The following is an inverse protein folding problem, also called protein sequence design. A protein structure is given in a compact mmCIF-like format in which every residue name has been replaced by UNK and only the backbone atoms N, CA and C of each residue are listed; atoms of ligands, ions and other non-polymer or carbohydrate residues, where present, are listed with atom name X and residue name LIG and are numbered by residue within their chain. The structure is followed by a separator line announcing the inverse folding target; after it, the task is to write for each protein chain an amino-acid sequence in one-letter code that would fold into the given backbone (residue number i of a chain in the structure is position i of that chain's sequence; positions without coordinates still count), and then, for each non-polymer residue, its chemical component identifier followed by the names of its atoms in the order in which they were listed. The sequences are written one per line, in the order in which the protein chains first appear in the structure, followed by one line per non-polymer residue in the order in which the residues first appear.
data_IF_184602451719
#
_entry.id   IF_184602451719
#
_cell.length_a   1.000
_cell.length_b   1.000
_cell.length_c   1.000
_cell.angle_alpha   90.00
_cell.angle_beta   90.00
_cell.angle_gamma   90.00
#
_symmetry.space_group_name_H-M   'P 1'
#
loop_
_entity.id
_entity.type
_entity.pdbx_description
1 polymer ?
#
# COMPACT_ATOMS: atom_id res chain seq x y z
N UNK A 1 -8.54 -24.68 -11.13
CA UNK A 1 -7.04 -23.45 -10.97
C UNK A 1 -7.08 -23.07 -12.96
N UNK A 2 -7.14 -21.81 -12.99
CA UNK A 2 -7.19 -21.38 -14.30
C UNK A 2 -6.05 -21.60 -14.88
N UNK A 3 -5.64 -21.82 -16.17
CA UNK A 3 -4.15 -21.94 -16.66
C UNK A 3 -3.53 -20.59 -16.58
N UNK A 4 -4.24 -18.99 -16.51
CA UNK A 4 -4.17 -18.05 -16.42
C UNK A 4 -2.82 -18.28 -14.74
N UNK A 5 -3.72 -18.40 -14.03
CA UNK A 5 -3.21 -18.32 -12.52
C UNK A 5 -2.19 -19.48 -12.75
N UNK A 6 -1.53 -20.64 -13.06
CA UNK A 6 -0.71 -21.50 -12.82
C UNK A 6 0.38 -20.64 -13.50
N UNK A 7 -0.03 -19.94 -14.87
CA UNK A 7 1.45 -19.39 -15.39
C UNK A 7 2.02 -18.48 -14.40
N UNK A 8 1.31 -17.38 -14.12
CA UNK A 8 1.07 -16.60 -12.76
C UNK A 8 1.95 -16.95 -11.82
N UNK A 9 1.79 -18.01 -11.35
CA UNK A 9 2.53 -19.07 -10.08
C UNK A 9 3.88 -19.90 -10.57
N UNK A 10 3.83 -20.31 -11.96
CA UNK A 10 5.21 -20.41 -12.66
C UNK A 10 6.07 -19.66 -12.29
N UNK A 11 5.75 -18.43 -13.57
CA UNK A 11 6.45 -17.98 -13.48
C UNK A 11 6.53 -16.67 -12.29
N UNK A 12 5.71 -16.27 -11.23
CA UNK A 12 6.47 -16.02 -9.91
C UNK A 12 7.09 -16.72 -9.22
N UNK A 13 6.99 -17.93 -9.50
CA UNK A 13 8.38 -19.11 -8.69
C UNK A 13 9.44 -19.09 -8.89
N UNK A 14 9.36 -19.09 -10.74
CA UNK A 14 10.84 -18.98 -11.39
C UNK A 14 11.79 -18.02 -11.14
N UNK A 15 10.93 -17.07 -11.40
CA UNK A 15 11.74 -15.26 -11.66
C UNK A 15 12.11 -15.22 -9.91
N UNK A 16 11.19 -15.42 -9.51
CA UNK A 16 11.12 -15.13 -7.38
C UNK A 16 12.17 -15.90 -6.92
N UNK A 17 12.28 -16.99 -7.47
CA UNK A 17 12.93 -18.34 -6.20
C UNK A 17 14.51 -18.03 -6.71
N UNK A 18 15.17 -17.78 -8.31
CA UNK A 18 16.42 -17.96 -8.39
C UNK A 18 17.34 -16.71 -8.45
N UNK A 19 16.91 -15.47 -8.27
CA UNK A 19 17.02 -14.41 -8.62
C UNK A 19 17.61 -13.11 -7.23
N UNK A 20 16.49 -13.39 -6.60
CA UNK A 20 16.20 -12.49 -5.26
C UNK A 20 15.91 -13.36 -3.88
N UNK A 21 16.74 -12.91 -2.95
CA UNK A 21 16.32 -13.53 -1.46
C UNK A 21 15.14 -13.11 -1.36
N UNK A 22 14.73 -13.80 0.15
CA UNK A 22 13.71 -13.43 0.83
C UNK A 22 12.85 -12.00 1.14
N UNK A 23 13.86 -11.27 1.76
CA UNK A 23 14.13 -10.02 2.03
C UNK A 23 13.99 -9.29 0.86
N UNK A 24 14.97 -9.19 -0.04
CA UNK A 24 14.42 -8.28 -1.47
C UNK A 24 12.90 -9.04 -1.95
N UNK A 25 12.40 -9.75 -1.78
CA UNK A 25 11.47 -9.98 -2.81
C UNK A 25 9.79 -9.08 -1.57
N UNK A 26 10.30 -9.09 -0.17
CA UNK A 26 9.37 -8.62 0.86
C UNK A 26 9.48 -6.87 0.48
N UNK A 27 10.91 -6.33 0.13
CA UNK A 27 11.05 -4.89 0.15
C UNK A 27 10.01 -5.08 -1.43
N UNK A 28 10.48 -5.70 -2.84
CA UNK A 28 9.71 -4.82 -3.63
C UNK A 28 8.46 -5.35 -3.82
N UNK A 29 7.30 -6.29 -2.67
CA UNK A 29 6.59 -6.48 -2.80
C UNK A 29 5.58 -5.01 -2.33
N UNK A 30 6.45 -4.53 -0.87
CA UNK A 30 5.68 -3.34 -0.35
C UNK A 30 6.42 -1.92 -1.49
N UNK A 31 7.41 -1.95 -1.80
CA UNK A 31 7.91 -0.79 -2.77
C UNK A 31 7.17 -0.49 -4.35
N UNK A 32 6.95 -1.47 -4.54
CA UNK A 32 5.93 -1.65 -6.13
C UNK A 32 5.17 -1.68 -5.85
N UNK A 33 3.90 -2.91 -4.77
CA UNK A 33 3.02 -3.15 -4.66
C UNK A 33 1.80 -2.05 -3.84
N UNK A 34 2.24 -1.64 -2.66
CA UNK A 34 2.31 -0.62 -1.71
C UNK A 34 2.54 0.73 -2.25
N UNK A 35 3.67 1.33 -2.21
CA UNK A 35 3.78 2.16 -2.17
C UNK A 35 3.79 2.74 -4.13
N UNK A 36 4.01 2.21 -4.67
CA UNK A 36 3.89 2.17 -5.84
C UNK A 36 2.62 2.44 -6.68
N UNK A 37 1.42 1.51 -6.28
CA UNK A 37 0.13 1.43 -6.41
C UNK A 37 -0.15 3.09 -6.04
N UNK A 38 0.24 3.03 -4.87
CA UNK A 38 -0.60 4.68 -3.75
C UNK A 38 0.36 6.13 -4.57
N UNK A 39 1.26 5.96 -5.33
CA UNK A 39 1.70 7.04 -5.65
C UNK A 39 1.17 6.83 -7.00
N UNK A 40 0.85 6.44 -7.14
CA UNK A 40 -0.20 6.12 -9.08
C UNK A 40 -1.13 6.70 -8.77
N UNK A 41 -1.93 6.56 -7.60
CA UNK A 41 -3.16 7.05 -7.21
C UNK A 41 -3.32 8.40 -6.68
N UNK A 42 -2.37 8.99 -6.47
CA UNK A 42 -1.58 10.14 -6.30
C UNK A 42 -1.70 11.06 -7.55
N UNK A 43 -0.92 10.49 -8.79
CA UNK A 43 -0.91 10.90 -10.05
C UNK A 43 -1.92 11.53 -10.50
N UNK A 44 -3.20 10.34 -10.76
CA UNK A 44 -4.34 10.27 -10.55
C UNK A 44 -5.35 11.40 -10.01
N UNK A 45 -4.97 11.27 -8.99
CA UNK A 45 -5.99 12.27 -8.27
C UNK A 45 -5.42 14.02 -8.60
N UNK A 46 -4.32 13.88 -8.68
CA UNK A 46 -3.98 15.14 -9.15
C UNK A 46 -3.69 15.81 -10.71
N UNK A 47 -3.87 14.56 -11.43
CA UNK A 47 -4.26 14.96 -12.82
C UNK A 47 -5.99 15.32 -13.18
N UNK A 48 -6.62 14.00 -12.59
CA UNK A 48 -7.51 13.88 -13.49
C UNK A 48 -8.78 15.47 -13.07
N UNK A 49 -9.64 15.68 -13.95
CA UNK A 49 -11.11 16.62 -13.57
C UNK A 49 -11.68 16.15 -13.15
N UNK A 50 -12.30 17.64 -12.10
CA UNK A 50 -12.65 17.63 -10.82
C UNK A 50 -14.18 16.84 -10.59
N UNK A 51 -15.01 16.20 -11.95
CA UNK A 51 -15.99 14.77 -11.75
C UNK A 51 -15.55 13.45 -11.74
N UNK A 52 -14.10 13.42 -12.04
CA UNK A 52 -13.16 11.91 -11.74
C UNK A 52 -12.74 12.23 -10.84
N UNK A 53 -12.61 12.99 -10.01
CA UNK A 53 -12.06 13.55 -8.45
C UNK A 53 -12.73 12.63 -7.83
N UNK A 54 -14.05 13.66 -7.57
CA UNK A 54 -15.43 13.13 -7.28
C UNK A 54 -15.32 11.49 -6.75
N UNK A 55 -15.16 11.09 -8.08
CA UNK A 55 -15.60 9.63 -8.39
C UNK A 55 -14.55 8.95 -7.40
N UNK A 56 -13.69 9.06 -7.60
CA UNK A 56 -12.34 8.87 -7.00
C UNK A 56 -12.74 8.68 -5.62
N UNK A 57 -13.05 10.04 -5.24
CA UNK A 57 -13.25 9.85 -3.47
C UNK A 57 -14.12 9.28 -2.76
N UNK A 58 -15.71 9.46 -3.99
CA UNK A 58 -16.55 8.00 -3.50
C UNK A 58 -15.71 6.65 -3.64
N UNK A 59 -14.73 6.26 -4.19
CA UNK A 59 -13.90 5.17 -4.05
C UNK A 59 -13.30 4.79 -3.37
N UNK A 60 -12.37 5.83 -2.68
CA UNK A 60 -11.66 6.28 -1.23
C UNK A 60 -12.02 5.99 -0.05
N UNK A 61 -13.72 5.77 -0.14
CA UNK A 61 -13.92 5.50 1.55
C UNK A 61 -14.27 4.02 1.53
N UNK A 62 -14.17 3.07 0.29
CA UNK A 62 -13.51 1.69 0.78
C UNK A 62 -12.50 1.33 1.59
N UNK A 63 -11.54 2.01 1.25
CA UNK A 63 -9.77 1.63 1.89
C UNK A 63 -10.00 1.94 3.34
N UNK A 64 -10.82 3.54 3.34
CA UNK A 64 -10.75 4.06 4.91
C UNK A 64 -11.48 3.14 5.43
N UNK A 65 -12.53 2.86 5.32
CA UNK A 65 -13.69 2.09 5.97
C UNK A 65 -12.81 0.53 6.60
N UNK A 66 -12.16 -0.21 5.62
CA UNK A 66 -11.57 -1.42 5.51
C UNK A 66 -10.38 -1.44 6.40
N UNK A 67 -9.51 -0.34 6.06
CA UNK A 67 -8.29 0.13 7.35
C UNK A 67 -9.11 0.12 8.53
N UNK A 68 -10.15 0.72 8.98
CA UNK A 68 -10.49 1.24 9.91
C UNK A 68 -11.49 -0.47 10.62
N UNK A 69 -12.11 -0.92 9.70
CA UNK A 69 -12.23 -2.29 10.07
C UNK A 69 -11.24 -3.67 10.62
N UNK A 70 -10.33 -3.22 9.17
CA UNK A 70 -8.94 -4.63 9.97
C UNK A 70 -8.37 -3.93 11.40
N UNK A 71 -8.43 -2.85 11.64
CA UNK A 71 -7.63 -2.10 12.80
C UNK A 71 -8.39 -2.71 14.51
N UNK A 72 -9.93 -2.16 13.88
CA UNK A 72 -10.50 -2.50 15.28
C UNK A 72 -10.70 -3.92 15.47
N UNK A 73 -10.89 -5.01 14.61
CA UNK A 73 -11.72 -6.39 14.57
C UNK A 73 -9.93 -6.78 14.85
N UNK A 74 -8.93 -6.30 14.54
CA UNK A 74 -7.85 -7.30 14.56
C UNK A 74 -7.93 -8.95 13.69
N UNK A 75 -8.59 -8.81 12.77
CA UNK A 75 -8.72 -9.55 11.88
C UNK A 75 -7.77 -10.18 10.59
N UNK A 76 -7.22 -9.41 10.81
CA UNK A 76 -5.45 -9.36 9.63
C UNK A 76 -4.18 -9.16 10.66
N UNK A 77 -3.49 -10.32 10.91
CA UNK A 77 -2.31 -10.49 12.10
C UNK A 77 -1.20 -10.70 11.29
N UNK A 78 -1.51 -11.44 9.86
CA UNK A 78 -0.09 -11.73 9.10
C UNK A 78 -0.45 -11.70 7.80
N UNK A 79 0.33 -11.36 6.60
CA UNK A 79 -0.02 -11.38 5.37
C UNK A 79 1.57 -11.77 4.65
N UNK A 80 0.72 -12.21 3.46
CA UNK A 80 1.31 -12.70 2.39
C UNK A 80 2.73 -11.47 1.84
N UNK A 81 2.22 -10.67 1.93
CA UNK A 81 3.68 -9.30 1.71
C UNK A 81 4.93 -9.46 2.85
N UNK A 82 4.84 -10.49 4.25
CA UNK A 82 5.77 -10.41 4.94
C UNK A 82 5.61 -12.17 4.60
N UNK A 83 5.67 -12.91 4.13
CA UNK A 83 5.64 -14.48 3.79
C UNK A 83 4.77 -15.20 5.12
N UNK A 84 3.65 -14.27 5.89
CA UNK A 84 3.14 -15.66 7.01
C UNK A 84 3.47 -14.64 8.10
N UNK A 85 4.66 -13.71 8.26
CA UNK A 85 5.24 -13.24 9.75
C UNK A 85 3.72 -12.62 10.33
N UNK A 86 3.95 -11.10 10.80
CA UNK A 86 3.57 -11.07 12.02
C UNK A 86 3.70 -9.37 11.00
N UNK A 87 2.57 -8.83 10.97
CA UNK A 87 2.17 -7.28 10.37
C UNK A 87 3.10 -6.11 11.19
N UNK A 88 3.73 -5.64 10.68
CA UNK A 88 4.29 -4.92 11.61
C UNK A 88 3.80 -3.17 11.34
N UNK A 89 2.97 -2.88 10.09
CA UNK A 89 2.36 -1.64 9.77
C UNK A 89 1.06 -1.68 10.66
N UNK A 90 0.64 -2.64 11.39
CA UNK A 90 -0.96 -2.68 12.04
C UNK A 90 -1.11 -1.43 12.55
N UNK A 91 -0.70 -0.75 12.76
CA UNK A 91 -0.66 0.84 13.88
C UNK A 91 -0.81 1.58 13.11
N UNK A 92 -0.20 1.55 11.88
CA UNK A 92 -0.49 3.18 10.96
C UNK A 92 -1.70 2.52 10.32
N UNK A 93 -2.85 1.52 9.79
CA UNK A 93 -3.64 1.55 9.54
C UNK A 93 -4.80 2.90 9.52
N UNK A 94 -5.36 2.83 11.31
CA UNK A 94 -6.24 4.34 12.19
C UNK A 94 -5.62 5.28 11.03
N UNK A 95 -4.25 6.31 10.80
CA UNK A 95 -4.19 7.18 9.89
C UNK A 95 -4.33 7.06 8.74
N UNK A 96 -3.83 5.29 7.86
CA UNK A 96 -4.28 5.74 6.50
C UNK A 96 -5.65 5.64 6.32
N UNK A 97 -6.38 4.77 7.41
CA UNK A 97 -7.63 5.76 7.44
C UNK A 97 -8.25 6.74 7.44
N UNK A 98 -7.78 7.36 8.15
CA UNK A 98 -8.17 8.80 8.57
C UNK A 98 -7.72 9.66 7.05
N UNK A 99 -6.67 9.45 6.58
CA UNK A 99 -6.11 10.08 5.14
C UNK A 99 -6.85 9.93 4.26
N UNK A 100 -6.96 8.41 3.82
CA UNK A 100 -8.08 8.26 2.71
C UNK A 100 -9.41 9.06 3.32
N UNK A 101 -9.57 8.98 4.41
CA UNK A 101 -11.42 9.83 4.59
C UNK A 101 -11.19 11.23 4.35
N UNK A 102 -9.84 11.52 4.47
CA UNK A 102 -9.98 13.13 4.38
C UNK A 102 -9.84 13.84 2.85
N UNK A 103 -9.61 12.52 2.06
CA UNK A 103 -8.99 12.50 0.60
C UNK A 103 -10.73 12.39 0.25
N UNK A 104 -11.12 11.52 0.79
CA UNK A 104 -12.76 11.33 0.14
C UNK A 104 -13.65 11.89 -0.07
N UNK A 105 -13.20 13.29 1.44
CA UNK A 105 -14.02 14.01 1.85
C UNK A 105 -14.07 15.49 0.76
N UNK A 106 -12.51 15.62 0.90
CA UNK A 106 -12.04 17.03 0.24
C UNK A 106 -12.24 16.73 -1.80
N UNK A 107 -11.89 15.16 -2.04
CA UNK A 107 -12.43 15.13 -3.07
C UNK A 107 -14.13 14.80 -3.71
N UNK A 108 -14.88 14.63 -3.00
CA UNK A 108 -15.96 14.51 -3.06
C UNK A 108 -16.53 16.14 -3.11
N UNK A 109 -15.90 16.53 -2.40
CA UNK A 109 -16.52 18.66 -2.58
C UNK A 109 -16.04 18.91 -3.70
N UNK A 110 -15.15 18.75 -4.64
CA UNK A 110 -14.08 19.10 -5.88
C UNK A 110 -13.38 19.73 -5.27
N UNK A 111 -12.77 19.64 -3.81
CA UNK A 111 -11.29 20.46 -4.01
C UNK A 111 -10.47 19.78 -4.58
N UNK A 112 -9.51 20.21 -5.86
CA UNK A 112 -8.46 20.11 -6.20
C UNK A 112 -7.37 19.74 -5.46
N UNK A 113 -6.98 20.30 -4.30
CA UNK A 113 -5.94 19.96 -3.11
C UNK A 113 -5.88 18.49 -2.68
N UNK A 114 -7.67 17.70 -2.94
CA UNK A 114 -7.25 16.30 -2.26
C UNK A 114 -6.41 15.19 -2.32
N UNK A 115 -5.64 15.79 -3.45
CA UNK A 115 -4.18 14.56 -3.61
C UNK A 115 -3.22 14.61 -2.83
N UNK A 116 -3.47 15.76 -2.19
CA UNK A 116 -2.35 15.84 -0.86
C UNK A 116 -2.37 15.30 -0.04
N UNK A 117 -3.55 14.63 0.40
CA UNK A 117 -3.71 14.06 1.96
C UNK A 117 -3.49 12.24 1.03
N UNK A 118 -3.38 11.56 0.28
CA UNK A 118 -2.86 10.86 -0.58
C UNK A 118 -1.50 10.79 -0.92
N UNK A 119 -0.23 11.84 -0.95
CA UNK A 119 0.30 12.25 -0.93
C UNK A 119 1.29 12.14 0.33
N UNK A 120 0.66 12.38 1.44
CA UNK A 120 1.00 12.26 2.94
C UNK A 120 1.15 11.09 3.43
N UNK A 121 -0.08 10.07 2.76
CA UNK A 121 -0.22 8.59 2.94
C UNK A 121 0.77 8.09 2.58
N UNK A 122 1.41 8.06 1.10
CA UNK A 122 2.39 7.55 1.01
C UNK A 122 4.00 8.08 1.38
N UNK A 123 4.16 8.83 2.10
CA UNK A 123 5.06 9.71 2.62
C UNK A 123 5.53 8.72 3.93
N UNK A 124 3.90 8.62 4.63
CA UNK A 124 3.82 8.29 6.27
C UNK A 124 4.36 6.55 5.41
N UNK A 125 3.83 6.13 4.79
CA UNK A 125 3.92 4.69 4.58
C UNK A 125 5.60 4.13 4.42
N UNK A 126 6.18 5.05 3.56
CA UNK A 126 7.63 5.01 2.93
C UNK A 126 8.77 5.28 4.20
N UNK A 127 8.33 6.40 4.67
CA UNK A 127 9.08 6.51 6.05
C UNK A 127 8.74 5.77 6.92
N UNK A 128 7.90 5.21 7.35
CA UNK A 128 7.52 3.83 8.51
C UNK A 128 8.38 2.46 7.80
N UNK A 129 7.88 1.87 6.48
CA UNK A 129 8.95 1.62 5.77
C UNK A 129 10.53 1.44 6.38
N UNK A 130 10.98 2.81 6.00
CA UNK A 130 12.42 3.04 6.11
C UNK A 130 12.58 2.77 7.24
N UNK A 131 12.46 3.49 8.54
CA UNK A 131 12.60 3.52 9.78
C UNK A 131 12.29 2.01 10.66
N UNK A 132 11.31 0.91 10.39
CA UNK A 132 10.98 -0.53 11.11
C UNK A 132 12.65 -0.70 10.07
N UNK A 133 12.73 -0.91 8.89
CA UNK A 133 13.95 -1.98 8.44
C UNK A 133 15.30 -1.49 9.18
N UNK A 134 15.09 -0.52 8.82
CA UNK A 134 16.66 0.17 9.59
C UNK A 134 16.83 -0.51 10.69
N UNK A 135 15.94 -0.34 11.79
CA UNK A 135 15.54 -0.61 12.76
C UNK A 135 16.34 -1.83 13.28
N UNK A 136 15.56 -3.22 12.07
CA UNK A 136 15.91 -4.32 12.36
C UNK A 136 16.93 -5.14 11.54
N UNK A 137 17.32 -4.21 10.90
CA UNK A 137 19.29 -4.49 10.33
C UNK A 137 18.48 -5.26 8.94
N UNK A 138 17.03 -4.83 8.40
CA UNK A 138 16.81 -5.77 7.11
C UNK A 138 17.83 -5.21 5.99
N UNK A 139 17.60 -3.56 5.94
CA UNK A 139 18.60 -2.77 4.52
C UNK A 139 19.64 -3.43 4.22
N UNK A 140 20.78 -3.75 5.35
CA UNK A 140 21.91 -3.94 4.93
C UNK A 140 22.14 -5.39 4.34
N UNK A 141 21.15 -6.17 4.83
CA UNK A 141 20.70 -7.50 3.71
C UNK A 141 20.28 -7.62 2.38
N UNK A 142 19.77 -6.49 2.42
CA UNK A 142 19.42 -6.18 0.86
C UNK A 142 20.37 -6.37 -0.06
N UNK A 143 21.32 -5.18 0.35
CA UNK A 143 22.96 -5.48 -0.60
C UNK A 143 23.72 -6.36 -0.29
N UNK A 144 23.69 -7.27 0.45
CA UNK A 144 24.46 -8.56 0.44
C UNK A 144 23.39 -9.78 0.39
#
# INVERSE_FOLDING_TARGET
MDFINLIQLVVYKYICNNIMNTIQKRFALFLIGCIGLRSFLVYIAKTVNLKYLQILGYLAIIPAIGFSYIFLTGSRKIGLEVFGNKIWWNNLRPIHAILYALFAYNAINKNKEAWIYLLIDVIIGLISFLVYHSIEGNLSKVFH
#
